data_IF_769571981272
#
_entry.id   IF_769571981272
#
_cell.length_a   1.000
_cell.length_b   1.000
_cell.length_c   1.000
_cell.angle_alpha   90.00
_cell.angle_beta   90.00
_cell.angle_gamma   90.00
#
_symmetry.space_group_name_H-M   'P 1'
#
loop_
_entity.id
_entity.type
_entity.pdbx_description
1 polymer ?
#
# COMPACT_ATOMS: atom_id res chain seq x y z
N UNK A 1 -26.64 5.31 -20.80
CA UNK A 1 -27.16 6.53 -20.41
C UNK A 1 -28.02 6.53 -19.32
N UNK A 2 -27.70 6.13 -18.17
CA UNK A 2 -28.21 6.25 -16.81
C UNK A 2 -27.82 6.91 -15.63
N UNK A 3 -27.85 7.70 -15.39
CA UNK A 3 -26.91 8.75 -14.17
C UNK A 3 -27.44 8.03 -13.17
N UNK A 4 -26.24 7.38 -12.61
CA UNK A 4 -26.33 7.22 -11.19
C UNK A 4 -26.36 8.29 -10.57
N UNK A 5 -27.24 8.40 -9.66
CA UNK A 5 -27.95 9.97 -9.10
C UNK A 5 -26.57 9.54 -7.66
N UNK A 6 -25.76 10.64 -7.43
CA UNK A 6 -24.83 10.82 -5.91
C UNK A 6 -25.66 10.39 -4.86
N UNK A 7 -26.75 9.82 -4.57
CA UNK A 7 -27.34 9.36 -3.95
C UNK A 7 -27.02 8.05 -3.05
N UNK A 8 -26.59 6.80 -4.24
CA UNK A 8 -26.23 5.83 -4.23
C UNK A 8 -24.73 5.68 -3.78
N UNK A 9 -23.86 6.16 -3.19
CA UNK A 9 -22.68 6.30 -3.13
C UNK A 9 -22.76 6.74 -1.34
N UNK A 10 -23.85 6.97 -1.15
CA UNK A 10 -24.23 7.58 0.36
C UNK A 10 -24.68 6.17 1.15
N UNK A 11 -25.04 5.24 0.44
CA UNK A 11 -25.45 4.19 0.84
C UNK A 11 -24.76 3.03 0.97
N UNK A 12 -23.75 3.13 0.50
CA UNK A 12 -22.43 1.68 0.74
C UNK A 12 -21.54 2.20 2.33
N UNK A 13 -23.18 2.70 3.40
CA UNK A 13 -22.31 2.84 4.66
C UNK A 13 -22.93 1.68 5.45
N UNK A 14 -23.24 0.32 4.95
CA UNK A 14 -23.33 -0.80 5.41
C UNK A 14 -21.94 -1.64 5.54
N UNK A 15 -21.28 -1.10 6.92
CA UNK A 15 -20.67 -1.93 7.92
C UNK A 15 -19.60 -2.02 7.34
N UNK A 16 -18.76 -0.99 7.07
CA UNK A 16 -17.41 -0.78 7.31
C UNK A 16 -16.95 -0.93 8.89
N UNK A 17 -16.12 -2.31 9.11
CA UNK A 17 -15.76 -1.98 10.23
C UNK A 17 -15.24 -0.72 11.12
N UNK A 18 -15.82 0.55 11.58
CA UNK A 18 -14.97 1.14 12.16
C UNK A 18 -14.42 0.49 13.37
N UNK A 19 -12.89 0.69 13.44
CA UNK A 19 -11.94 -0.16 13.91
C UNK A 19 -11.84 0.72 15.08
N UNK A 20 -13.21 0.21 16.19
CA UNK A 20 -12.98 0.92 17.41
C UNK A 20 -12.09 0.40 18.28
N UNK A 21 -10.68 0.75 18.09
CA UNK A 21 -9.64 0.45 18.53
C UNK A 21 -10.45 1.75 19.54
N UNK A 22 -10.65 1.63 21.21
CA UNK A 22 -10.71 2.31 21.99
C UNK A 22 -9.04 2.80 22.07
N UNK A 23 -9.28 4.65 22.05
CA UNK A 23 -8.07 4.62 22.54
C UNK A 23 -6.71 4.34 22.49
N UNK A 24 -6.14 3.88 21.87
CA UNK A 24 -4.45 3.00 22.02
C UNK A 24 -3.85 4.11 22.08
N UNK A 25 -3.18 4.81 23.14
CA UNK A 25 -1.81 5.52 23.14
C UNK A 25 -1.02 5.01 23.23
N UNK A 26 -0.26 5.57 22.08
CA UNK A 26 1.39 4.90 21.90
C UNK A 26 1.69 5.34 23.16
N UNK A 27 2.76 4.67 24.54
CA UNK A 27 3.39 4.87 25.09
C UNK A 27 4.48 5.70 24.97
N UNK A 28 4.71 7.08 25.41
CA UNK A 28 5.86 7.49 24.73
C UNK A 28 6.81 7.30 25.50
N UNK A 29 7.12 6.81 26.27
CA UNK A 29 7.95 6.01 27.33
C UNK A 29 8.36 4.41 26.98
N UNK A 30 7.79 3.96 25.89
CA UNK A 30 7.87 2.91 25.21
C UNK A 30 8.96 2.81 24.10
N UNK A 31 10.23 1.87 23.98
CA UNK A 31 10.43 1.81 22.98
C UNK A 31 9.91 0.93 21.99
N UNK A 32 10.08 1.48 20.60
CA UNK A 32 9.77 0.40 19.39
C UNK A 32 10.99 0.43 18.42
N UNK A 33 10.95 -1.27 18.27
CA UNK A 33 12.11 -1.64 17.01
C UNK A 33 11.83 -1.15 16.00
N UNK A 34 10.70 -1.28 15.38
CA UNK A 34 10.13 -0.84 13.90
C UNK A 34 9.08 0.02 14.25
N UNK A 35 9.16 0.99 13.55
CA UNK A 35 8.04 2.26 13.24
C UNK A 35 7.56 1.93 11.95
N UNK A 36 6.17 1.42 11.21
CA UNK A 36 5.49 1.62 10.10
C UNK A 36 4.75 2.48 9.88
N UNK A 37 5.18 3.39 9.13
CA UNK A 37 4.32 4.56 8.71
C UNK A 37 3.32 4.23 7.60
N UNK A 38 2.32 4.29 7.84
CA UNK A 38 0.77 4.16 6.45
C UNK A 38 0.24 2.60 6.89
N UNK A 39 -0.55 2.32 6.85
CA UNK A 39 -1.48 1.49 7.37
C UNK A 39 -2.32 0.83 5.87
N UNK A 40 -1.49 0.62 4.93
CA UNK A 40 -2.16 0.35 3.27
C UNK A 40 -1.40 -1.21 3.01
N UNK A 41 -1.60 -0.94 1.28
CA UNK A 41 -1.04 -2.23 1.14
C UNK A 41 0.44 -2.61 1.73
N UNK A 42 1.50 -2.14 1.62
CA UNK A 42 2.74 -1.99 1.86
C UNK A 42 2.71 -2.63 3.37
N UNK A 43 2.26 -1.20 4.39
CA UNK A 43 2.34 -1.05 5.60
C UNK A 43 2.15 -2.19 6.52
N UNK A 44 1.02 -2.49 6.60
CA UNK A 44 -0.06 -3.68 7.08
C UNK A 44 1.03 -4.98 7.00
N UNK A 45 1.51 -6.04 6.09
CA UNK A 45 2.20 -6.72 5.78
C UNK A 45 3.74 -6.43 6.60
N UNK A 46 4.43 -5.54 6.38
CA UNK A 46 5.42 -5.28 6.73
C UNK A 46 5.38 -5.40 8.28
N UNK A 47 4.54 -4.58 9.13
CA UNK A 47 4.10 -4.54 10.18
C UNK A 47 3.82 -5.86 10.81
N UNK A 48 3.23 -6.89 10.07
CA UNK A 48 2.83 -8.71 10.18
C UNK A 48 4.56 -9.22 10.62
N UNK A 49 5.13 -9.04 9.70
CA UNK A 49 6.18 -9.78 9.26
C UNK A 49 7.63 -9.07 10.13
N UNK A 50 7.62 -8.10 10.62
CA UNK A 50 8.53 -7.46 11.64
C UNK A 50 7.98 -8.00 12.70
N UNK A 51 6.79 -8.29 13.37
CA UNK A 51 6.32 -8.56 14.25
C UNK A 51 6.39 -10.00 14.39
N UNK A 52 5.91 -10.81 13.38
CA UNK A 52 6.19 -12.26 13.47
C UNK A 52 8.07 -12.43 13.67
N UNK A 53 8.59 -11.48 13.08
CA UNK A 53 10.32 -11.43 13.29
C UNK A 53 10.27 -11.17 15.00
N UNK A 54 9.75 -10.92 15.80
CA UNK A 54 9.55 -10.86 17.58
C UNK A 54 10.24 -9.58 17.55
N UNK A 55 9.96 -8.92 16.46
CA UNK A 55 10.00 -6.87 16.83
C UNK A 55 8.86 -6.31 17.38
N UNK A 56 9.12 -5.52 18.48
CA UNK A 56 7.84 -4.66 19.35
C UNK A 56 7.62 -3.62 17.83
N UNK A 57 6.38 -3.42 17.30
CA UNK A 57 5.73 -3.22 16.36
C UNK A 57 5.01 -1.71 16.70
N UNK A 58 5.45 -0.81 16.22
CA UNK A 58 4.08 0.67 15.77
C UNK A 58 3.85 0.67 14.57
N UNK A 59 2.72 0.61 14.32
CA UNK A 59 1.82 0.78 12.96
C UNK A 59 1.08 2.03 13.02
N UNK A 60 1.74 3.17 12.46
CA UNK A 60 0.74 4.24 11.99
C UNK A 60 -0.06 4.90 11.25
N UNK A 61 -1.63 4.91 10.98
CA UNK A 61 -1.91 5.20 10.26
C UNK A 61 -2.84 7.03 10.20
N UNK A 62 -2.60 7.57 9.22
CA UNK A 62 -3.35 8.86 9.52
C UNK A 62 -4.79 8.86 9.06
N UNK A 63 -5.03 8.72 8.70
CA UNK A 63 -6.61 7.91 8.10
C UNK A 63 -7.12 7.74 9.39
N UNK A 64 -8.51 7.51 9.96
CA UNK A 64 -9.44 7.00 10.71
C UNK A 64 -9.62 5.55 10.62
N UNK A 65 -9.24 4.75 9.28
CA UNK A 65 -9.25 3.05 8.69
C UNK A 65 -8.26 2.93 7.83
N UNK A 66 -7.71 2.00 8.19
CA UNK A 66 -6.74 1.33 7.78
C UNK A 66 -7.34 1.02 6.05
N UNK A 67 -6.13 0.39 5.20
CA UNK A 67 -6.34 -0.01 3.42
C UNK A 67 -5.86 0.98 2.96
N UNK A 68 -5.91 2.63 3.39
CA UNK A 68 -5.49 3.23 1.90
C UNK A 68 -6.06 3.39 0.66
N UNK A 69 -5.38 2.91 -0.26
CA UNK A 69 -5.79 2.96 -2.10
C UNK A 69 -5.97 1.19 -1.98
N UNK A 70 -6.49 0.53 -1.21
CA UNK A 70 -7.68 -0.54 -1.30
C UNK A 70 -9.03 -0.48 -1.37
N UNK A 71 -9.51 0.71 -1.01
CA UNK A 71 -10.56 1.20 -0.90
C UNK A 71 -10.91 1.56 -2.53
N UNK A 72 -9.84 2.15 -2.82
CA UNK A 72 -9.76 2.64 -4.83
C UNK A 72 -9.69 1.66 -5.74
N UNK A 73 -8.83 0.80 -5.28
CA UNK A 73 -7.96 -0.26 -6.08
C UNK A 73 -9.31 -1.31 -6.72
N UNK A 74 -9.35 -1.70 -7.78
CA UNK A 74 -9.60 -3.06 -8.38
C UNK A 74 -8.66 -4.03 -7.86
N UNK A 75 -7.95 -4.15 -6.29
CA UNK A 75 -7.20 -5.31 -5.95
C UNK A 75 -6.45 -6.01 -7.03
N UNK A 76 -6.43 -5.81 -8.32
CA UNK A 76 -5.77 -7.14 -9.29
C UNK A 76 -4.55 -6.68 -8.82
N UNK A 77 -3.42 -7.53 -8.49
CA UNK A 77 -2.23 -8.15 -8.25
C UNK A 77 -1.77 -9.32 -9.31
N UNK A 78 -0.95 -8.92 -9.66
CA UNK A 78 0.07 -9.76 -11.12
C UNK A 78 1.24 -11.17 -10.19
N UNK A 79 1.07 -11.77 -10.38
CA UNK A 79 2.37 -12.83 -9.93
C UNK A 79 2.33 -14.47 -11.41
N UNK A 80 3.31 -15.35 -11.21
CA UNK A 80 3.65 -16.08 -11.92
C UNK A 80 3.34 -17.77 -10.54
N UNK A 81 3.46 -18.63 -10.93
CA UNK A 81 3.57 -19.78 -9.86
C UNK A 81 2.38 -19.92 -8.79
N UNK A 82 1.54 -19.35 -9.23
CA UNK A 82 0.40 -19.42 -8.27
C UNK A 82 -0.62 -20.66 -7.78
N UNK A 83 -0.81 -20.31 -6.49
CA UNK A 83 -2.41 -21.72 -6.88
C UNK A 83 -3.25 -21.53 -7.48
N UNK A 84 -3.52 -20.33 -8.08
CA UNK A 84 -4.81 -19.91 -8.60
C UNK A 84 -4.13 -19.97 -10.09
N UNK A 85 -3.29 -20.31 -10.96
CA UNK A 85 -2.47 -20.54 -12.28
C UNK A 85 -2.58 -21.82 -11.49
N UNK A 86 -1.95 -22.73 -10.92
CA UNK A 86 -2.14 -24.13 -10.89
C UNK A 86 -3.69 -24.80 -11.05
N UNK A 87 -4.58 -23.85 -10.33
CA UNK A 87 -5.50 -25.02 -10.41
C UNK A 87 -6.30 -24.89 -11.73
N UNK A 88 -6.00 -24.08 -12.68
CA UNK A 88 -5.99 -24.08 -14.07
C UNK A 88 -5.27 -24.56 -15.20
N UNK A 89 -4.39 -25.35 -14.71
CA UNK A 89 -2.79 -26.14 -15.19
C UNK A 89 -2.63 -24.90 -15.96
N UNK A 90 -2.25 -23.83 -15.47
CA UNK A 90 -1.19 -22.79 -16.22
C UNK A 90 0.24 -22.90 -15.49
N UNK A 91 1.19 -23.69 -16.37
CA UNK A 91 2.28 -23.35 -16.22
C UNK A 91 3.02 -22.05 -16.62
N UNK A 92 4.01 -21.16 -15.52
CA UNK A 92 4.01 -19.92 -15.69
C UNK A 92 5.56 -19.78 -14.43
N UNK A 93 6.09 -18.98 -14.63
CA UNK A 93 7.76 -18.79 -13.82
C UNK A 93 7.94 -16.99 -13.85
N UNK A 94 8.42 -16.96 -13.04
CA UNK A 94 9.46 -15.49 -12.53
C UNK A 94 9.94 -15.27 -13.53
N UNK A 95 10.68 -15.82 -14.42
CA UNK A 95 11.74 -15.49 -15.61
C UNK A 95 10.62 -14.99 -16.85
N UNK A 96 9.63 -15.68 -17.11
CA UNK A 96 8.87 -15.61 -17.71
C UNK A 96 8.14 -14.25 -17.55
N UNK A 97 7.27 -14.15 -16.50
CA UNK A 97 7.14 -12.60 -15.38
C UNK A 97 7.72 -11.54 -16.24
N UNK A 98 8.87 -11.71 -15.44
CA UNK A 98 10.12 -10.52 -15.54
C UNK A 98 10.49 -10.39 -16.97
N UNK A 99 10.38 -11.21 -18.28
CA UNK A 99 10.41 -11.08 -19.01
C UNK A 99 9.44 -10.04 -20.18
N UNK A 100 8.23 -10.73 -19.61
CA UNK A 100 7.02 -9.62 -19.79
C UNK A 100 7.01 -8.56 -19.07
N UNK A 101 7.45 -7.88 -17.96
CA UNK A 101 7.55 -6.88 -18.16
C UNK A 101 8.49 -5.57 -18.08
N UNK A 102 9.68 -6.04 -18.18
CA UNK A 102 10.85 -5.60 -19.16
C UNK A 102 9.97 -5.31 -20.35
N UNK A 103 9.39 -6.11 -21.48
CA UNK A 103 8.79 -5.97 -23.05
C UNK A 103 8.15 -5.01 -22.95
N UNK A 104 6.87 -5.00 -21.58
CA UNK A 104 5.53 -4.11 -21.64
C UNK A 104 6.31 -2.95 -21.28
N UNK A 105 6.98 -2.18 -20.62
CA UNK A 105 7.83 -1.02 -19.87
C UNK A 105 9.37 -0.28 -21.20
N UNK A 106 9.04 -1.41 -22.11
CA UNK A 106 10.34 -0.65 -23.09
C UNK A 106 11.88 -0.79 -22.24
N UNK A 107 12.06 -1.96 -21.61
CA UNK A 107 13.27 -1.92 -20.63
C UNK A 107 13.65 -0.50 -19.71
N UNK A 108 12.40 0.60 -19.57
CA UNK A 108 12.56 1.36 -18.81
C UNK A 108 12.18 1.24 -17.47
N UNK A 109 12.15 0.21 -16.70
CA UNK A 109 11.96 -0.05 -15.16
C UNK A 109 13.40 -0.38 -14.98
N UNK A 110 13.51 -0.37 -13.35
CA UNK A 110 14.73 -0.88 -12.76
C UNK A 110 14.67 -2.17 -13.07
N UNK A 111 15.66 -2.98 -13.44
CA UNK A 111 15.63 -4.32 -13.66
C UNK A 111 15.86 -5.36 -12.33
N UNK A 112 16.87 -4.19 -11.25
CA UNK A 112 16.95 -5.30 -10.26
C UNK A 112 15.82 -5.14 -9.24
N UNK A 113 14.75 -4.18 -9.32
CA UNK A 113 13.00 -3.51 -8.67
C UNK A 113 12.48 -4.69 -9.21
N UNK A 114 12.62 -5.03 -10.48
CA UNK A 114 11.64 -5.59 -11.16
C UNK A 114 11.67 -7.30 -10.98
N UNK A 115 13.24 -7.40 -10.54
CA UNK A 115 13.24 -9.01 -10.81
C UNK A 115 12.56 -9.44 -9.19
N UNK A 116 13.55 -8.64 -8.41
CA UNK A 116 13.03 -8.56 -6.74
C UNK A 116 11.09 -8.64 -6.43
N UNK A 117 10.36 -7.98 -7.16
CA UNK A 117 9.28 -8.08 -7.55
C UNK A 117 8.28 -9.01 -8.32
N UNK A 118 8.80 -9.74 -9.17
CA UNK A 118 8.52 -10.91 -10.03
C UNK A 118 9.13 -12.47 -9.13
N UNK A 119 10.17 -12.15 -8.61
CA UNK A 119 10.60 -13.73 -7.63
C UNK A 119 9.56 -13.77 -6.21
N UNK A 120 9.15 -12.09 -5.68
CA UNK A 120 7.99 -12.43 -4.92
C UNK A 120 7.16 -12.72 -4.78
N UNK A 121 6.02 -12.08 -5.92
CA UNK A 121 4.66 -11.55 -6.39
C UNK A 121 4.17 -13.40 -5.98
N UNK A 122 4.49 -14.45 -6.85
CA UNK A 122 4.17 -15.95 -6.60
C UNK A 122 3.56 -16.33 -5.52
N UNK A 123 4.88 -16.02 -4.43
CA UNK A 123 4.43 -16.26 -2.91
C UNK A 123 3.84 -15.18 -2.31
N UNK A 124 3.97 -14.29 -2.37
CA UNK A 124 3.07 -12.91 -1.88
C UNK A 124 1.52 -13.13 -1.79
N UNK A 125 1.33 -13.83 -3.07
CA UNK A 125 -0.45 -14.11 -3.75
C UNK A 125 -0.66 -15.21 -3.08
N UNK A 126 0.45 -16.28 -2.77
CA UNK A 126 -0.09 -17.41 -2.05
C UNK A 126 -0.27 -17.57 -0.76
N UNK A 127 0.23 -16.74 0.02
CA UNK A 127 0.48 -16.26 1.41
C UNK A 127 -1.10 -15.72 1.84
N UNK A 128 -1.24 -14.85 0.81
CA UNK A 128 -2.59 -14.03 0.96
C UNK A 128 -3.33 -14.80 0.36
N UNK A 129 -3.84 -16.12 -0.23
CA UNK A 129 -4.40 -17.29 -0.64
C UNK A 129 -4.83 -18.07 0.95
N UNK A 130 -3.43 -18.09 1.57
CA UNK A 130 -4.10 -19.20 2.67
C UNK A 130 -4.14 -18.35 3.75
N UNK A 131 -4.29 -16.70 3.42
CA UNK A 131 -5.17 -16.30 4.52
C UNK A 131 -6.57 -15.54 3.93
N UNK A 132 -7.20 -16.63 3.23
CA UNK A 132 -8.62 -16.04 2.76
C UNK A 132 -8.79 -15.29 1.26
N UNK A 133 -8.39 -14.93 0.53
CA UNK A 133 -7.93 -14.00 -0.49
C UNK A 133 -8.33 -14.99 -1.72
N UNK A 134 -9.53 -14.99 -1.85
CA UNK A 134 -10.00 -15.81 -3.34
C UNK A 134 -9.94 -14.54 -4.63
N UNK A 135 -10.06 -15.18 -5.59
CA UNK A 135 -9.91 -14.91 -7.06
C UNK A 135 -11.70 -14.93 -7.44
N UNK A 136 -11.90 -13.53 -8.44
CA UNK A 136 -12.92 -13.45 -9.10
C UNK A 136 -13.01 -14.82 -10.46
N UNK A 137 -14.20 -15.08 -10.59
CA UNK A 137 -14.70 -15.88 -11.66
C UNK A 137 -13.68 -16.02 -12.67
N UNK A 138 -12.76 -16.47 -13.63
CA UNK A 138 -12.75 -16.49 -14.83
C UNK A 138 -11.27 -16.29 -14.65
N UNK A 139 -10.37 -15.49 -13.73
CA UNK A 139 -8.93 -15.12 -12.82
C UNK A 139 -8.17 -16.48 -12.67
N UNK A 140 -6.88 -16.13 -13.22
CA UNK A 140 -6.18 -15.08 -13.83
C UNK A 140 -6.02 -14.58 -15.14
N UNK A 141 -6.05 -13.85 -15.44
CA UNK A 141 -6.08 -13.35 -16.88
C UNK A 141 -4.74 -12.72 -17.30
N UNK A 142 -4.89 -12.21 -18.77
CA UNK A 142 -3.69 -11.87 -19.36
C UNK A 142 -3.52 -10.40 -18.82
N UNK A 143 -4.51 -9.91 -18.50
CA UNK A 143 -4.89 -8.14 -18.16
C UNK A 143 -5.55 -7.43 -19.71
N UNK A 144 -6.22 -6.14 -19.49
CA UNK A 144 -6.36 -5.24 -20.48
C UNK A 144 -6.07 -3.70 -19.81
N UNK A 145 -5.60 -3.17 -21.11
CA UNK A 145 -5.40 -1.27 -20.59
C UNK A 145 -3.97 -1.04 -21.11
N UNK A 146 -3.23 -2.13 -20.94
CA UNK A 146 -1.31 -2.27 -21.62
C UNK A 146 -1.47 -3.33 -22.50
N UNK A 147 -0.29 -3.66 -22.98
CA UNK A 147 0.19 -4.59 -23.88
C UNK A 147 0.01 -5.90 -22.60
N UNK A 148 -0.49 -6.82 -23.31
CA UNK A 148 -0.87 -8.06 -22.17
C UNK A 148 0.13 -9.05 -22.03
N UNK A 149 0.29 -9.73 -20.76
CA UNK A 149 1.11 -10.50 -20.60
C UNK A 149 1.27 -11.71 -21.25
N UNK A 150 1.91 -12.41 -21.51
CA UNK A 150 1.98 -13.71 -22.31
C UNK A 150 0.95 -14.69 -21.73
N UNK A 151 1.33 -14.46 -20.58
CA UNK A 151 0.67 -15.62 -19.80
C UNK A 151 -0.53 -15.07 -18.60
N UNK A 152 -1.13 -16.47 -18.27
CA UNK A 152 -2.30 -15.45 -17.37
C UNK A 152 -2.12 -15.37 -16.06
N UNK A 153 -1.46 -13.76 -15.82
CA UNK A 153 -1.09 -13.50 -14.13
C UNK A 153 -1.80 -12.47 -13.41
N UNK A 154 -2.99 -11.92 -13.90
CA UNK A 154 -3.75 -10.90 -13.10
C UNK A 154 -4.81 -11.58 -12.22
N UNK A 155 -4.82 -11.42 -11.38
CA UNK A 155 -5.70 -12.11 -10.16
C UNK A 155 -6.46 -11.03 -9.31
N UNK A 156 -7.63 -11.07 -9.88
CA UNK A 156 -8.30 -9.51 -8.83
C UNK A 156 -9.35 -10.26 -7.77
N UNK A 157 -9.30 -9.76 -6.66
CA UNK A 157 -10.16 -10.30 -5.38
C UNK A 157 -11.66 -10.12 -5.53
N UNK A 158 -12.64 -11.21 -5.24
CA UNK A 158 -14.31 -10.96 -5.34
C UNK A 158 -14.84 -9.50 -4.75
N UNK A 159 -14.03 -9.02 -3.98
CA UNK A 159 -14.12 -7.82 -3.26
C UNK A 159 -13.28 -6.72 -3.75
N UNK A 160 -12.60 -6.60 -4.63
CA UNK A 160 -11.79 -5.82 -5.46
C UNK A 160 -10.55 -5.92 -4.23
N UNK A 161 -9.86 -4.30 -4.56
CA UNK A 161 -9.13 -3.99 -3.09
C UNK A 161 -9.23 -4.66 -1.57
N UNK A 162 -10.13 -4.97 -1.82
CA UNK A 162 -11.14 -5.10 0.04
C UNK A 162 -10.73 -6.13 0.63
N UNK A 163 -10.76 -7.45 -0.60
CA UNK A 163 -10.20 -8.52 -0.68
C UNK A 163 -8.80 -8.68 -0.51
N UNK A 164 -7.78 -7.87 -0.42
CA UNK A 164 -6.50 -8.12 -0.22
C UNK A 164 -6.66 -7.40 1.48
N UNK A 165 -7.38 -6.37 1.57
CA UNK A 165 -7.61 -5.96 3.06
C UNK A 165 -7.77 -6.88 3.90
N UNK A 166 -8.80 -7.49 3.77
CA UNK A 166 -9.47 -8.51 4.59
C UNK A 166 -8.68 -9.98 4.54
N UNK A 167 -7.52 -10.27 3.89
CA UNK A 167 -6.44 -11.05 4.09
C UNK A 167 -5.96 -10.80 5.41
N UNK A 168 -5.65 -9.29 5.22
CA UNK A 168 -4.19 -9.33 6.29
C UNK A 168 -5.02 -8.99 7.99
N UNK A 169 -6.48 -8.54 7.91
CA UNK A 169 -7.00 -7.82 9.32
C UNK A 169 -6.72 -9.07 10.26
N UNK A 170 -7.36 -10.26 10.12
CA UNK A 170 -7.04 -11.24 11.10
C UNK A 170 -6.03 -11.18 11.77
N UNK A 171 -4.65 -11.42 10.73
CA UNK A 171 -3.26 -11.21 11.65
C UNK A 171 -2.86 -10.33 12.32
N UNK A 172 -3.35 -9.07 11.79
CA UNK A 172 -3.20 -8.23 12.47
C UNK A 172 -4.37 -8.16 13.77
N UNK A 173 -5.49 -7.95 13.77
CA UNK A 173 -5.68 -7.59 14.68
C UNK A 173 -4.99 -8.99 16.12
N UNK A 174 -4.79 -10.26 15.86
CA UNK A 174 -4.07 -11.44 16.44
C UNK A 174 -3.03 -10.49 17.22
N UNK A 175 -2.31 -9.81 16.11
CA UNK A 175 -0.78 -9.37 16.45
C UNK A 175 -1.11 -7.99 17.48
N UNK A 176 -2.29 -7.58 17.55
CA UNK A 176 -2.62 -6.24 18.50
C UNK A 176 -3.25 -6.89 19.57
N UNK A 177 -3.92 -7.84 19.60
CA UNK A 177 -4.30 -8.79 21.08
C UNK A 177 -3.04 -9.55 21.73
N UNK A 178 -2.32 -9.94 21.19
CA UNK A 178 -1.24 -10.04 21.86
C UNK A 178 0.23 -9.26 22.03
N UNK A 179 -0.25 -7.64 21.74
CA UNK A 179 0.84 -6.48 22.14
C UNK A 179 1.72 -6.62 20.92
N UNK A 180 1.72 -7.15 20.10
CA UNK A 180 2.96 -7.31 19.42
C UNK A 180 3.34 -5.94 18.48
N UNK A 181 2.08 -5.63 17.95
CA UNK A 181 1.74 -4.60 16.89
C UNK A 181 1.16 -3.20 18.14
N UNK A 182 1.55 -2.54 18.37
CA UNK A 182 0.76 -1.04 18.32
C UNK A 182 -0.24 -0.35 17.13
N UNK A 183 -1.12 -0.13 16.97
CA UNK A 183 -2.09 0.62 16.00
C UNK A 183 -2.33 1.94 16.56
N UNK A 184 -2.13 2.91 15.75
CA UNK A 184 -2.59 4.31 16.09
C UNK A 184 -3.10 4.85 14.69
N UNK A 185 -4.59 5.19 14.51
CA UNK A 185 -5.18 6.13 13.40
C UNK A 185 -5.57 7.41 13.61
N UNK A 186 -5.87 8.01 12.56
CA UNK A 186 -5.86 9.16 12.93
C UNK A 186 -5.04 9.86 13.26
N UNK A 187 -4.09 9.26 12.86
CA UNK A 187 -2.54 9.86 13.70
C UNK A 187 -1.45 10.47 12.35
N UNK A 188 -1.12 11.44 12.18
CA UNK A 188 -0.03 12.05 11.24
C UNK A 188 1.36 12.01 11.73
N UNK A 189 2.11 11.62 10.66
CA UNK A 189 3.63 11.83 10.94
C UNK A 189 4.33 13.34 10.70
N UNK A 190 4.61 13.55 11.38
CA UNK A 190 4.96 14.88 10.72
C UNK A 190 6.53 15.58 10.76
N UNK A 191 7.43 14.66 11.46
CA UNK A 191 8.85 15.15 11.69
C UNK A 191 9.56 13.86 11.79
N UNK A 192 10.41 13.33 11.24
CA UNK A 192 11.94 12.41 11.63
C UNK A 192 12.28 12.76 12.51
N UNK A 193 12.61 12.33 13.59
CA UNK A 193 13.51 12.88 14.93
C UNK A 193 15.01 12.14 14.38
N UNK A 194 16.03 13.27 14.82
CA UNK A 194 17.29 12.59 14.12
C UNK A 194 18.21 12.55 15.38
N UNK A 195 19.41 11.96 15.59
CA UNK A 195 20.32 12.41 16.27
C UNK A 195 21.86 13.03 15.32
N UNK A 196 22.77 13.73 16.39
CA UNK A 196 23.88 14.22 15.81
C UNK A 196 24.34 13.68 15.08
N UNK A 197 24.80 12.49 14.59
CA UNK A 197 25.33 11.55 13.31
C UNK A 197 24.37 11.77 12.07
N UNK A 198 22.73 11.98 11.60
CA UNK A 198 21.89 11.72 11.13
C UNK A 198 21.12 10.88 11.12
N UNK A 199 21.39 9.97 12.01
CA UNK A 199 20.20 8.74 12.26
C UNK A 199 19.18 8.91 12.38
N UNK A 200 18.24 8.72 11.86
CA UNK A 200 16.43 9.16 12.62
C UNK A 200 16.74 7.86 13.52
N UNK A 201 15.91 8.61 14.76
CA UNK A 201 16.00 7.47 16.41
C UNK A 201 14.16 7.61 16.82
N UNK A 202 13.82 7.87 15.88
CA UNK A 202 11.73 8.19 16.02
C UNK A 202 10.89 9.17 15.32
N UNK A 203 10.08 9.49 15.70
CA UNK A 203 9.05 10.25 14.88
C UNK A 203 7.96 11.33 15.59
N UNK A 204 7.75 12.02 15.27
CA UNK A 204 7.11 13.45 15.55
C UNK A 204 5.55 12.75 15.09
N UNK A 205 4.56 13.10 15.99
CA UNK A 205 3.11 12.30 15.14
C UNK A 205 2.59 13.41 16.04
N UNK A 206 1.55 13.64 14.96
CA UNK A 206 -0.08 14.96 15.64
C UNK A 206 -1.19 13.56 15.44
N UNK A 207 -1.75 13.44 16.32
CA UNK A 207 -3.23 12.83 16.42
C UNK A 207 -4.31 13.46 17.58
N UNK A 208 -4.94 12.71 17.69
CA UNK A 208 -6.09 12.85 18.80
C UNK A 208 -5.69 13.16 20.22
N UNK A 209 -4.50 12.43 20.28
CA UNK A 209 -3.66 13.06 21.87
C UNK A 209 -2.62 14.19 21.43
N UNK A 210 -2.75 15.49 20.73
CA UNK A 210 -2.05 16.07 20.48
C UNK A 210 -0.71 15.76 19.58
N UNK A 211 0.26 16.16 19.79
CA UNK A 211 1.94 16.02 19.53
C UNK A 211 2.61 15.31 20.35
N UNK A 212 3.02 14.42 19.57
CA UNK A 212 3.86 13.63 20.61
C UNK A 212 5.52 13.24 19.58
N UNK A 213 6.27 13.27 20.74
CA UNK A 213 8.04 12.34 20.29
C UNK A 213 7.53 10.59 19.91
N UNK A 214 8.12 10.13 19.41
CA UNK A 214 8.07 8.40 19.75
C UNK A 214 9.37 7.56 19.09
N UNK A 215 9.82 7.46 20.16
CA UNK A 215 11.23 7.02 19.95
C UNK A 215 11.12 5.00 19.38
N UNK A 216 11.88 5.05 18.27
CA UNK A 216 12.09 4.01 17.47
C UNK A 216 13.42 3.77 16.63
N UNK A 217 13.60 2.21 16.35
CA UNK A 217 14.98 1.82 16.48
C UNK A 217 15.33 2.50 14.25
N UNK A 218 14.07 1.35 14.03
CA UNK A 218 13.70 1.48 12.89
C UNK A 218 12.80 2.04 12.54
N UNK A 219 12.68 3.12 10.87
CA UNK A 219 11.62 3.96 10.31
C UNK A 219 11.55 3.20 9.53
N UNK A 220 10.25 2.62 8.94
CA UNK A 220 9.73 2.33 7.62
C UNK A 220 8.96 3.18 7.08
N UNK A 221 8.66 3.45 5.65
CA UNK A 221 7.77 4.83 4.92
C UNK A 221 7.16 3.45 4.10
N UNK A 222 6.11 3.53 4.46
CA UNK A 222 4.89 3.04 3.48
C UNK A 222 3.87 3.97 3.14
N UNK A 223 4.21 4.86 2.96
CA UNK A 223 3.11 6.35 2.93
C UNK A 223 2.22 5.68 1.46
N UNK A 224 2.64 5.40 0.77
CA UNK A 224 1.71 5.46 -0.74
C UNK A 224 2.21 7.09 -1.25
N UNK A 225 1.54 7.41 -2.63
CA UNK A 225 2.60 8.48 -3.56
C UNK A 225 1.54 10.12 -3.25
N UNK A 226 1.69 10.29 -4.22
CA UNK A 226 1.38 12.08 -4.08
C UNK A 226 -0.08 12.27 -5.43
N UNK A 227 -0.28 11.31 -5.71
CA UNK A 227 -1.36 11.49 -7.08
C UNK A 227 -2.93 12.25 -6.72
N UNK A 228 -3.12 12.86 -5.12
CA UNK A 228 -4.00 13.41 -4.57
C UNK A 228 -3.61 14.63 -3.82
N UNK A 229 -2.33 15.48 -4.35
CA UNK A 229 -1.92 16.61 -4.98
C UNK A 229 -1.19 16.74 -5.76
N UNK A 230 -2.32 17.94 -6.41
CA UNK A 230 -2.20 18.64 -7.94
C UNK A 230 -0.62 19.26 -7.94
N UNK A 231 -0.24 19.84 -6.90
CA UNK A 231 0.81 20.76 -6.88
C UNK A 231 2.53 19.62 -6.94
N UNK A 232 2.43 18.72 -5.99
CA UNK A 232 3.42 18.31 -5.54
C UNK A 232 3.76 16.95 -6.53
N UNK A 233 2.60 17.16 -7.68
CA UNK A 233 2.11 16.42 -8.51
C UNK A 233 3.12 16.55 -10.07
N UNK A 234 3.14 18.18 -9.85
CA UNK A 234 3.67 19.00 -11.33
C UNK A 234 4.85 19.10 -10.65
N UNK A 235 5.06 19.20 -9.72
CA UNK A 235 6.27 19.91 -8.72
C UNK A 235 7.32 18.36 -9.38
N UNK A 236 6.75 17.23 -8.88
CA UNK A 236 7.94 15.69 -9.44
C UNK A 236 7.98 15.65 -10.75
N UNK A 237 6.87 15.34 -11.92
CA UNK A 237 6.73 14.99 -12.61
C UNK A 237 6.45 16.20 -13.78
N UNK A 238 6.73 17.46 -13.70
CA UNK A 238 6.07 18.59 -14.86
C UNK A 238 5.31 18.88 -15.62
N UNK A 239 4.02 17.67 -15.28
CA UNK A 239 2.85 18.00 -15.94
C UNK A 239 1.88 18.18 -14.78
N UNK A 240 0.05 18.69 -15.21
CA UNK A 240 -0.35 18.92 -14.47
C UNK A 240 -1.07 17.73 -14.29
N UNK A 241 -1.82 17.20 -13.17
CA UNK A 241 -2.90 16.53 -12.45
C UNK A 241 -4.04 16.65 -12.91
N UNK A 242 -4.26 15.80 -14.22
CA UNK A 242 -5.61 15.91 -15.11
C UNK A 242 -6.43 14.87 -14.56
N UNK A 243 -6.63 14.05 -13.80
CA UNK A 243 -7.62 12.72 -13.17
C UNK A 243 -7.54 12.85 -11.66
N UNK A 244 -8.68 13.21 -11.15
CA UNK A 244 -8.66 12.85 -9.27
C UNK A 244 -9.04 11.81 -8.92
N UNK A 245 -8.46 10.41 -9.30
CA UNK A 245 -8.88 8.77 -9.30
C UNK A 245 -8.07 8.32 -7.76
N UNK A 246 -7.03 9.05 -7.92
CA UNK A 246 -6.34 8.84 -5.84
C UNK A 246 -7.54 8.84 -4.78
N UNK A 247 -6.75 7.99 -3.82
CA UNK A 247 -6.99 8.33 -2.24
C UNK A 247 -7.16 9.47 -2.27
N UNK A 248 -7.80 10.01 -1.67
CA UNK A 248 -7.62 11.13 -1.07
C UNK A 248 -6.55 11.88 0.03
N UNK A 249 -5.71 10.88 1.01
CA UNK A 249 -5.02 10.49 1.47
C UNK A 249 -3.39 10.46 1.01
N UNK A 250 -3.36 9.99 -0.38
CA UNK A 250 -2.50 10.24 -0.93
C UNK A 250 -1.72 11.52 -1.80
N UNK A 251 -0.94 12.44 -0.89
CA UNK A 251 -0.59 14.09 -0.68
C UNK A 251 0.48 13.96 -0.72
N UNK A 252 2.07 12.57 -0.70
CA UNK A 252 3.36 12.55 -0.52
C UNK A 252 3.91 13.56 0.19
N UNK A 253 3.06 13.41 1.82
CA UNK A 253 3.84 13.59 2.68
C UNK A 253 4.94 12.72 3.27
N UNK A 254 5.00 11.49 2.63
CA UNK A 254 6.26 10.70 3.51
C UNK A 254 7.27 10.62 2.57
N UNK A 255 6.80 11.25 1.17
CA UNK A 255 7.82 12.02 0.06
C UNK A 255 8.91 13.12 0.47
N UNK A 256 7.57 14.10 1.18
CA UNK A 256 8.79 14.79 1.45
C UNK A 256 9.27 14.94 3.09
N UNK A 257 8.46 13.85 3.65
CA UNK A 257 8.94 13.52 5.30
C UNK A 257 11.08 12.45 4.56
N UNK A 258 10.80 11.95 3.61
CA UNK A 258 12.14 11.52 3.89
C UNK A 258 13.02 12.30 3.17
N UNK A 259 12.66 13.32 1.83
CA UNK A 259 13.70 14.30 1.30
C UNK A 259 14.35 15.07 2.46
N UNK A 260 13.13 15.62 3.53
CA UNK A 260 13.45 16.53 5.00
C UNK A 260 15.10 15.59 5.41
N UNK A 261 14.89 14.40 5.54
CA UNK A 261 15.61 13.48 6.50
C UNK A 261 16.80 13.63 5.70
N UNK A 262 17.38 14.14 4.40
CA UNK A 262 18.09 13.71 3.55
C UNK A 262 18.12 12.37 1.98
N UNK A 263 16.49 12.12 2.18
CA UNK A 263 16.74 11.24 1.26
C UNK A 263 16.43 12.15 -0.17
N UNK A 264 16.63 11.16 -1.59
CA UNK A 264 16.59 11.57 -2.78
C UNK A 264 14.76 10.49 -2.99
N UNK A 265 14.61 11.50 -4.44
CA UNK A 265 13.59 10.69 -4.85
C UNK A 265 14.59 10.31 -6.43
N UNK A 266 13.27 8.57 -6.47
CA UNK A 266 14.11 7.82 -7.85
C UNK A 266 12.51 7.57 -8.53
N UNK A 267 12.88 8.64 -10.10
CA UNK A 267 12.14 8.00 -10.91
C UNK A 267 10.66 9.22 -10.43
N UNK A 268 11.18 10.16 -9.88
CA UNK A 268 9.80 11.09 -9.62
C UNK A 268 9.90 12.05 -11.06
N UNK A 269 10.04 11.77 -12.38
CA UNK A 269 9.48 11.85 -13.78
C UNK A 269 8.78 11.04 -14.55
N UNK A 270 8.96 9.88 -13.63
CA UNK A 270 7.49 8.56 -14.09
C UNK A 270 6.45 8.49 -13.34
N UNK A 271 5.72 8.89 -14.33
CA UNK A 271 4.23 8.66 -14.04
C UNK A 271 3.47 7.89 -14.85
N UNK A 272 2.47 7.48 -14.36
CA UNK A 272 1.31 6.68 -15.07
C UNK A 272 -0.02 7.57 -14.93
N UNK A 273 -0.30 7.93 -16.59
CA UNK A 273 -1.66 8.52 -17.00
C UNK A 273 -3.08 7.35 -17.20
N UNK A 274 -4.12 7.77 -16.93
CA UNK A 274 -5.34 6.92 -17.14
C UNK A 274 -5.53 7.30 -18.82
N UNK A 275 -5.44 7.13 -19.56
CA UNK A 275 -5.69 7.53 -21.60
C UNK A 275 -7.06 6.84 -21.31
N UNK A 276 -7.75 8.49 -21.87
CA UNK A 276 -9.21 8.45 -21.85
C UNK A 276 -9.98 8.85 -20.34
N UNK A 277 -9.62 9.02 -19.72
CA UNK A 277 -9.96 9.78 -18.63
C UNK A 277 -10.05 11.47 -18.49
N UNK A 278 -11.41 11.77 -18.98
CA UNK A 278 -11.50 12.94 -19.17
C UNK A 278 -11.52 13.77 -17.32
N UNK A 279 -11.18 14.64 -17.38
CA UNK A 279 -10.87 15.36 -15.94
C UNK A 279 -12.41 15.73 -15.57
N UNK A 280 -13.27 15.42 -15.01
CA UNK A 280 -14.67 15.77 -14.65
C UNK A 280 -14.70 17.33 -14.68
N UNK A 281 -15.53 17.96 -15.63
CA UNK A 281 -15.40 19.26 -15.49
C UNK A 281 -16.42 19.88 -14.62
#
# INVERSE_FOLDING_TARGET
>A
MTSLRRRELLLATASLPLWRTGSVRADPSAHYDVIVIGGGTAGIPCALFAAQSGARVLLIEKSPALGGTLFWSTGQIAGSGTVFQQRLGIDDSADAHFNDCMRINEHTADPELTRLTVDHAGETINWLAAHGFEVMAGHPVTGIGHDHFTARRYQQGVNNGLSILNAFLPSLESSIARQEITLLTSTGVNGLMQDRAGKVVGVTVAGPSGIQDIRGSHIVMATGGCAANPRLFEDLHGVPLYAKTAYPTSQGDGLLLGMSAGGAIVGGEKYASLAGLVPDA
#
